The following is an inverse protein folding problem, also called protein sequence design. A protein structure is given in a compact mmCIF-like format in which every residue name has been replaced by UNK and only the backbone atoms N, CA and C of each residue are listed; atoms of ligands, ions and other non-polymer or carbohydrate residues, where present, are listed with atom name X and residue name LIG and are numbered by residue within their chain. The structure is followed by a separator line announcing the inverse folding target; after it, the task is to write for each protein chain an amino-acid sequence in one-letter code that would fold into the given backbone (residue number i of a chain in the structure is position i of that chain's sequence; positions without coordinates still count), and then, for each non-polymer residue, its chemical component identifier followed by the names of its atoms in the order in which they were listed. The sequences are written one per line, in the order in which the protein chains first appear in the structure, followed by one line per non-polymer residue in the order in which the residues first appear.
data_IF_117891681483
#
_entry.id   IF_117891681483
#
_cell.length_a   1.000
_cell.length_b   1.000
_cell.length_c   1.000
_cell.angle_alpha   90.00
_cell.angle_beta   90.00
_cell.angle_gamma   90.00
#
_symmetry.space_group_name_H-M   'P 1'
#
loop_
_entity.id
_entity.type
_entity.pdbx_description
1 polymer ?
#
# COMPACT_ATOMS: atom_id res chain seq x y z
N UNK A 1 -16.17 0.24 -9.13
CA UNK A 1 -15.09 -0.09 -7.97
C UNK A 1 -14.93 1.05 -7.19
N UNK A 2 -14.79 0.96 -5.68
CA UNK A 2 -14.84 2.49 -5.04
C UNK A 2 -13.68 2.79 -5.17
N UNK A 3 -13.02 4.18 -5.57
CA UNK A 3 -12.19 4.72 -5.23
C UNK A 3 -11.74 5.07 -3.58
N UNK A 4 -10.45 5.05 -3.32
CA UNK A 4 -10.01 5.52 -2.46
C UNK A 4 -10.05 6.95 -2.10
N UNK A 5 -10.51 7.31 -1.13
CA UNK A 5 -11.16 8.89 -0.59
C UNK A 5 -9.86 9.08 0.56
N UNK A 6 -8.83 10.10 0.16
CA UNK A 6 -7.85 10.58 1.56
C UNK A 6 -6.52 10.37 0.84
N UNK A 7 -5.73 11.14 1.23
CA UNK A 7 -4.26 11.18 1.12
C UNK A 7 -3.55 11.52 2.51
N UNK A 8 -2.45 11.18 2.41
CA UNK A 8 -1.21 10.97 3.91
C UNK A 8 0.09 11.42 3.04
N UNK A 9 0.87 12.35 3.84
CA UNK A 9 1.92 12.64 3.83
C UNK A 9 2.72 12.48 4.73
N UNK A 10 3.46 11.90 4.55
CA UNK A 10 5.06 11.02 5.43
C UNK A 10 4.19 9.90 6.47
N UNK A 11 3.58 9.33 5.79
CA UNK A 11 2.56 8.39 6.85
C UNK A 11 2.78 7.30 6.58
N UNK A 12 3.53 6.58 7.66
CA UNK A 12 4.15 4.92 7.58
C UNK A 12 3.88 4.06 6.59
N UNK A 13 4.77 3.50 5.93
CA UNK A 13 4.16 2.15 5.09
C UNK A 13 2.80 1.30 5.80
N UNK A 14 2.79 0.89 6.66
CA UNK A 14 2.11 -0.15 7.47
C UNK A 14 0.14 0.68 7.25
N UNK A 15 0.52 2.28 7.96
CA UNK A 15 -0.80 2.66 7.83
C UNK A 15 -1.32 3.11 6.73
N UNK A 16 -0.66 4.12 5.54
CA UNK A 16 -0.83 3.65 4.29
C UNK A 16 -1.24 2.26 4.17
N UNK A 17 -0.57 1.50 4.15
CA UNK A 17 -1.25 0.42 3.29
C UNK A 17 -2.80 0.13 3.55
N UNK A 18 -2.63 0.25 5.10
CA UNK A 18 -4.44 -0.13 5.96
C UNK A 18 -5.07 0.71 5.23
N UNK A 19 -4.30 1.76 5.06
CA UNK A 19 -5.90 2.40 4.87
C UNK A 19 -6.43 2.34 3.35
N UNK A 20 -5.47 2.08 2.71
CA UNK A 20 -5.73 2.33 0.97
C UNK A 20 -6.16 0.78 1.34
N UNK A 21 -5.50 -0.41 1.51
CA UNK A 21 -6.32 -1.58 1.26
C UNK A 21 -8.12 -1.71 1.62
N UNK A 22 -8.67 -1.95 1.17
CA UNK A 22 -9.85 -2.48 1.83
C UNK A 22 -10.15 -3.46 2.28
N UNK A 23 -11.12 -3.48 3.73
CA UNK A 23 -11.44 -4.49 4.84
C UNK A 23 -11.83 -5.87 3.48
N UNK A 24 -11.11 -6.97 3.96
CA UNK A 24 -11.31 -7.92 3.05
C UNK A 24 -9.86 -8.57 2.52
N UNK A 25 -9.02 -8.06 2.47
CA UNK A 25 -7.84 -8.46 1.49
C UNK A 25 -6.83 -8.04 2.20
N UNK A 26 -5.82 -9.69 2.76
CA UNK A 26 -5.05 -10.01 3.36
C UNK A 26 -3.67 -9.03 3.15
N UNK A 27 -3.21 -7.95 4.19
CA UNK A 27 -1.79 -7.29 3.81
C UNK A 27 -0.81 -8.31 4.33
N UNK A 28 0.24 -8.51 3.75
CA UNK A 28 1.83 -8.80 4.15
C UNK A 28 3.19 -8.60 3.80
N UNK A 29 3.83 -8.02 4.86
CA UNK A 29 5.05 -7.21 4.25
C UNK A 29 6.24 -8.75 4.27
N UNK A 30 6.82 -9.20 3.47
CA UNK A 30 8.26 -9.54 3.18
C UNK A 30 9.09 -9.28 3.91
N UNK A 31 10.29 -10.45 4.07
CA UNK A 31 11.32 -9.96 5.16
C UNK A 31 11.62 -8.87 4.85
N UNK A 32 12.63 -7.96 5.33
CA UNK A 32 13.03 -6.50 5.08
C UNK A 32 12.26 -5.74 4.36
N UNK A 33 11.29 -6.03 4.09
CA UNK A 33 10.55 -4.79 4.46
C UNK A 33 10.25 -3.71 5.26
N UNK A 34 10.99 -2.23 5.70
CA UNK A 34 10.45 -1.55 6.50
C UNK A 34 9.18 -0.82 6.38
N UNK A 35 8.31 -1.01 7.48
CA UNK A 35 7.13 -0.67 7.32
C UNK A 35 6.71 0.66 8.10
N UNK A 36 7.80 1.36 9.04
CA UNK A 36 7.98 2.32 9.31
C UNK A 36 8.51 3.13 8.19
N UNK A 37 8.68 3.53 7.30
CA UNK A 37 9.13 4.25 6.24
C UNK A 37 8.06 5.00 5.62
N UNK A 38 7.90 6.29 5.51
CA UNK A 38 7.09 7.75 5.31
C UNK A 38 7.22 7.10 3.86
N UNK A 39 5.73 6.86 3.72
CA UNK A 39 5.05 6.59 2.26
C UNK A 39 3.70 7.80 1.89
N UNK A 40 4.05 8.99 0.98
CA UNK A 40 3.05 9.47 0.30
C UNK A 40 2.02 8.62 -0.46
N UNK A 41 0.88 8.78 -0.50
CA UNK A 41 -0.08 8.03 -1.17
C UNK A 41 -1.72 9.14 -0.62
N UNK A 42 -1.98 9.20 -2.67
CA UNK A 42 -2.81 9.85 -2.29
C UNK A 42 -4.19 9.06 -3.47
N UNK A 43 -5.42 8.80 -3.06
CA UNK A 43 -6.80 8.81 -3.64
C UNK A 43 -7.45 8.96 -4.87
N UNK A 44 -8.05 9.10 -5.29
CA UNK A 44 -8.92 8.91 -6.48
C UNK A 44 -8.32 8.16 -7.62
N UNK A 45 -7.96 7.01 -7.31
CA UNK A 45 -7.43 5.86 -7.80
C UNK A 45 -7.38 4.57 -7.20
N UNK A 46 -7.56 3.31 -8.59
CA UNK A 46 -7.95 2.04 -7.36
C UNK A 46 -6.99 1.65 -6.73
N UNK A 47 -7.31 1.04 -5.35
CA UNK A 47 -6.81 0.82 -4.53
C UNK A 47 -5.15 0.02 -4.51
N UNK A 48 -5.16 -0.48 -5.85
CA UNK A 48 -3.79 -1.07 -5.86
C UNK A 48 -3.20 -0.72 -6.89
N UNK A 49 -3.65 0.05 -7.65
CA UNK A 49 -2.67 1.90 -8.66
C UNK A 49 -2.33 2.31 -7.13
N UNK A 50 -2.89 2.89 -6.34
CA UNK A 50 -2.30 3.79 -5.44
C UNK A 50 -1.60 3.02 -4.03
N UNK A 51 -1.28 1.94 -3.89
CA UNK A 51 -0.67 1.12 -3.31
C UNK A 51 0.36 0.96 -4.05
N UNK A 52 0.79 0.77 -5.24
CA UNK A 52 1.86 0.72 -6.24
C UNK A 52 2.49 1.80 -6.40
N UNK A 53 1.89 2.82 -6.16
CA UNK A 53 2.37 4.04 -6.85
C UNK A 53 3.23 4.71 -5.49
N UNK A 54 2.79 4.46 -4.06
CA UNK A 54 3.10 4.90 -2.67
C UNK A 54 4.38 4.07 -2.62
N UNK A 55 4.36 2.72 -3.25
CA UNK A 55 5.72 2.01 -2.83
C UNK A 55 6.70 1.70 -3.55
N UNK A 56 6.54 2.67 -4.70
CA UNK A 56 7.53 2.54 -6.12
C UNK A 56 8.46 3.44 -5.84
N UNK A 57 8.67 4.90 -4.92
CA UNK A 57 9.54 5.47 -4.61
C UNK A 57 10.71 5.02 -3.97
N UNK A 58 10.03 3.92 -2.98
CA UNK A 58 10.84 2.87 -1.68
C UNK A 58 11.59 2.34 -2.69
N UNK A 59 11.37 2.11 -3.83
CA UNK A 59 11.86 0.36 -5.00
C UNK A 59 11.31 -0.82 -4.18
N UNK A 60 9.92 -0.95 -3.35
CA UNK A 60 9.85 -2.08 -3.20
C UNK A 60 8.84 -2.18 -4.47
N UNK A 61 8.35 -3.90 -3.95
CA UNK A 61 7.43 -4.19 -5.33
C UNK A 61 6.20 -5.15 -4.09
N UNK A 62 4.66 -4.83 -5.21
CA UNK A 62 3.47 -4.94 -4.36
C UNK A 62 3.41 -6.12 -5.50
N UNK A 63 3.30 -7.85 -5.28
CA UNK A 63 2.57 -8.99 -5.39
C UNK A 63 1.14 -8.87 -5.21
N UNK A 64 0.37 -9.40 -5.76
CA UNK A 64 -0.92 -9.58 -5.42
C UNK A 64 -1.83 -10.63 -5.60
N UNK A 65 -2.37 -11.13 -4.73
CA UNK A 65 -2.88 -12.87 -5.12
C UNK A 65 -4.57 -12.47 -4.76
N UNK A 66 -5.49 -13.61 -4.70
CA UNK A 66 -7.29 -13.67 -5.15
C UNK A 66 -7.34 -12.91 -4.01
N UNK A 67 -7.12 -12.88 -2.56
CA UNK A 67 -7.23 -12.05 -1.52
C UNK A 67 -6.63 -11.97 -0.77
N UNK A 68 -4.92 -11.77 -1.06
CA UNK A 68 -3.49 -11.04 -0.65
C UNK A 68 -2.99 -10.34 -1.50
N UNK A 69 -2.19 -9.30 -0.32
CA UNK A 69 -1.23 -8.61 -1.37
C UNK A 69 -0.21 -8.68 -0.63
N UNK A 70 1.06 -8.65 -0.84
CA UNK A 70 2.24 -8.90 -0.16
C UNK A 70 3.06 -7.80 -0.95
N UNK A 71 3.68 -7.17 0.33
CA UNK A 71 4.93 -6.42 -0.19
C UNK A 71 6.26 -6.54 0.14
N UNK A 72 7.24 -6.98 -1.10
CA UNK A 72 8.80 -7.43 -0.67
C UNK A 72 9.73 -6.65 -1.58
N UNK A 73 11.07 -6.43 -1.52
CA UNK A 73 12.11 -5.47 -2.09
C UNK A 73 12.30 -5.99 -3.71
#
# INVERSE_FOLDING_TARGET
MPAVQGFGEAVPLHVAARQIVPEGVSLVFGDGVDRELPVDWRGGRSWNLVLADAIKPLGFKVSRTTNQVSITR
#
